data_IF_816926137679
#
_entry.id   IF_816926137679
#
_cell.length_a   1.000
_cell.length_b   1.000
_cell.length_c   1.000
_cell.angle_alpha   90.00
_cell.angle_beta   90.00
_cell.angle_gamma   90.00
#
_symmetry.space_group_name_H-M   'P 1'
#
loop_
_entity.id
_entity.type
_entity.pdbx_description
1 polymer ?
#
# COMPACT_ATOMS: atom_id res chain seq x y z
N UNK A 1 13.88 8.63 34.27
CA UNK A 1 14.47 10.11 33.11
C UNK A 1 13.23 9.83 32.24
N UNK A 2 12.77 10.87 31.66
CA UNK A 2 11.26 10.72 30.88
C UNK A 2 12.20 10.63 29.45
N UNK A 3 11.46 9.33 28.43
CA UNK A 3 11.88 9.16 26.96
C UNK A 3 11.46 10.39 26.23
N UNK A 4 12.98 11.07 25.72
CA UNK A 4 13.20 11.96 24.73
C UNK A 4 12.82 11.21 23.58
N UNK A 5 11.46 11.16 22.92
CA UNK A 5 11.45 10.35 21.28
C UNK A 5 11.73 12.11 20.87
N UNK A 6 13.33 12.13 20.29
CA UNK A 6 13.54 12.52 19.51
C UNK A 6 12.87 12.61 17.97
N UNK A 7 12.21 13.61 17.62
CA UNK A 7 11.72 13.65 16.20
C UNK A 7 12.38 13.33 15.23
N UNK A 8 12.38 11.49 14.92
CA UNK A 8 12.65 10.97 13.87
C UNK A 8 13.30 11.28 12.38
N UNK A 9 12.12 12.63 12.16
CA UNK A 9 12.44 13.16 10.74
C UNK A 9 13.47 14.50 10.78
N UNK A 10 13.85 15.07 12.12
CA UNK A 10 14.75 15.69 12.21
C UNK A 10 16.09 16.26 11.11
N UNK A 11 16.36 16.95 10.40
CA UNK A 11 17.54 17.40 9.69
C UNK A 11 17.43 16.53 8.00
N UNK A 12 16.04 15.60 7.54
CA UNK A 12 15.83 15.17 6.42
C UNK A 12 15.20 15.76 5.69
N UNK A 13 15.65 15.87 4.14
CA UNK A 13 14.93 16.52 3.39
C UNK A 13 13.59 16.38 2.94
N UNK A 14 13.00 17.67 2.71
CA UNK A 14 11.77 17.79 2.15
C UNK A 14 11.33 16.48 1.69
N UNK A 15 10.23 15.43 1.43
CA UNK A 15 9.75 14.63 0.59
C UNK A 15 10.52 13.13 1.44
N UNK A 16 11.05 13.16 2.15
CA UNK A 16 11.54 11.85 3.07
C UNK A 16 10.28 11.22 3.43
N UNK A 17 9.83 9.97 3.12
CA UNK A 17 8.80 9.15 3.68
C UNK A 17 9.78 7.86 4.61
N UNK A 18 8.92 7.96 5.55
CA UNK A 18 10.28 7.12 6.80
C UNK A 18 8.77 6.59 7.52
N UNK A 19 8.61 5.42 7.95
CA UNK A 19 7.93 4.85 8.59
C UNK A 19 8.35 4.94 10.19
N UNK A 20 7.73 5.98 11.10
CA UNK A 20 8.20 5.98 12.32
C UNK A 20 7.45 5.26 13.34
N UNK A 21 6.60 4.10 13.11
CA UNK A 21 5.83 3.55 13.79
C UNK A 21 6.75 2.17 14.48
N UNK A 22 5.90 1.56 15.52
CA UNK A 22 6.40 0.22 16.49
C UNK A 22 5.98 -0.95 15.90
N UNK A 23 5.25 -1.32 14.60
CA UNK A 23 5.48 -2.27 13.95
C UNK A 23 6.13 -2.40 13.40
N UNK A 24 7.07 -3.12 13.27
CA UNK A 24 7.96 -3.24 11.79
C UNK A 24 8.25 -5.01 11.91
N UNK A 25 7.22 -5.91 12.72
CA UNK A 25 7.57 -7.36 12.19
C UNK A 25 6.54 -7.61 11.27
N UNK A 26 4.99 -7.48 11.26
CA UNK A 26 4.00 -7.80 10.66
C UNK A 26 4.09 -7.58 9.33
N UNK A 27 4.11 -8.81 8.34
CA UNK A 27 3.93 -9.12 6.88
C UNK A 27 2.94 -7.53 6.56
N UNK A 28 3.32 -7.23 5.42
CA UNK A 28 2.16 -6.02 4.99
C UNK A 28 1.23 -6.94 3.87
N UNK A 29 0.29 -6.34 3.79
CA UNK A 29 -0.75 -7.68 3.03
C UNK A 29 -1.17 -6.16 2.30
N UNK A 30 -1.26 -6.32 1.31
CA UNK A 30 -2.32 -5.19 -0.04
C UNK A 30 -2.98 -6.56 -0.46
N UNK A 31 -4.17 -5.75 -0.35
CA UNK A 31 -5.90 -6.98 -0.72
C UNK A 31 -5.94 -5.32 -1.90
N UNK A 32 -6.35 -6.02 -3.23
CA UNK A 32 -6.95 -4.96 -4.11
C UNK A 32 -8.18 -5.72 -4.26
N UNK A 33 -9.45 -4.91 -4.32
CA UNK A 33 -10.58 -4.97 -4.39
C UNK A 33 -11.24 -4.21 -5.59
N UNK A 34 -12.14 -4.66 -6.38
CA UNK A 34 -13.00 -4.28 -7.63
C UNK A 34 -14.13 -4.59 -7.53
N UNK A 35 -15.53 -3.75 -7.53
CA UNK A 35 -16.59 -4.46 -7.87
C UNK A 35 -17.09 -3.22 -8.40
N UNK A 36 -18.36 -3.78 -8.83
CA UNK A 36 -19.95 -2.93 -9.64
C UNK A 36 -21.08 -3.66 -9.16
N UNK A 37 -22.17 -3.63 -9.89
CA UNK A 37 -23.55 -3.36 -9.93
C UNK A 37 -23.23 -5.46 -9.81
N UNK A 38 -22.73 -5.63 -11.03
CA UNK A 38 -22.86 -7.28 -11.58
C UNK A 38 -21.35 -8.21 -11.26
N UNK A 39 -20.44 -7.37 -10.81
CA UNK A 39 -19.41 -8.26 -10.51
C UNK A 39 -18.30 -7.48 -9.36
N UNK A 40 -17.63 -8.74 -9.04
CA UNK A 40 -16.75 -8.18 -7.43
C UNK A 40 -15.22 -9.24 -7.86
N UNK A 41 -14.35 -8.55 -7.68
CA UNK A 41 -13.21 -9.83 -7.81
C UNK A 41 -12.00 -8.86 -6.80
N UNK A 42 -11.69 -9.89 -5.64
CA UNK A 42 -10.00 -9.77 -5.06
C UNK A 42 -9.59 -10.34 -5.44
N UNK A 43 -8.33 -9.89 -5.19
CA UNK A 43 -6.68 -10.55 -5.60
C UNK A 43 -5.85 -9.89 -4.00
N UNK A 44 -4.89 -10.64 -3.58
CA UNK A 44 -3.99 -10.29 -2.58
C UNK A 44 -2.42 -9.77 -3.84
N UNK A 45 -2.19 -8.91 -3.48
CA UNK A 45 -1.20 -8.01 -4.02
C UNK A 45 0.15 -8.60 -3.21
N UNK A 46 1.18 -9.06 -4.52
CA UNK A 46 2.14 -9.58 -3.99
C UNK A 46 3.47 -8.49 -3.99
N UNK A 47 3.12 -8.55 -5.35
CA UNK A 47 4.31 -7.21 -6.02
C UNK A 47 3.42 -5.98 -6.51
N UNK A 48 4.20 -4.90 -6.92
CA UNK A 48 3.78 -3.43 -7.55
C UNK A 48 3.24 -3.99 -9.15
N UNK A 49 3.53 -5.22 -9.87
CA UNK A 49 3.45 -5.16 -11.11
C UNK A 49 1.57 -6.10 -11.15
N UNK A 50 1.89 -6.99 -10.25
CA UNK A 50 0.38 -7.92 -10.16
C UNK A 50 -0.70 -6.21 -9.88
N UNK A 51 -0.15 -5.40 -9.16
CA UNK A 51 -1.73 -4.28 -8.46
C UNK A 51 -2.22 -3.49 -10.20
N UNK A 52 -0.67 -3.04 -10.92
CA UNK A 52 -0.74 -3.15 -12.38
C UNK A 52 -1.73 -3.81 -13.64
N UNK A 53 -1.33 -5.13 -13.37
CA UNK A 53 -2.30 -5.97 -14.12
C UNK A 53 -3.86 -6.34 -13.58
N UNK A 54 -3.76 -5.56 -12.16
CA UNK A 54 -4.92 -6.44 -11.93
C UNK A 54 -6.10 -4.43 -11.52
N UNK A 55 -5.51 -3.41 -12.06
CA UNK A 55 -6.04 -2.26 -12.36
C UNK A 55 -6.32 -2.66 -14.52
N UNK A 56 -5.26 -2.94 -14.80
CA UNK A 56 -5.35 -2.87 -16.92
C UNK A 56 -6.70 -4.04 -16.92
N UNK A 57 -6.83 -5.35 -16.28
CA UNK A 57 -7.16 -6.19 -16.81
C UNK A 57 -9.00 -5.23 -17.22
N UNK A 58 -9.65 -4.50 -16.37
CA UNK A 58 -10.52 -3.86 -16.81
C UNK A 58 -11.24 -3.37 -17.96
N UNK A 59 -10.03 -2.97 -18.70
CA UNK A 59 -10.06 -2.46 -20.15
C UNK A 59 -10.23 -3.34 -21.08
N UNK A 60 -10.42 -4.60 -20.69
CA UNK A 60 -10.79 -5.66 -21.92
C UNK A 60 -12.14 -6.07 -21.89
N UNK A 61 -13.48 -5.39 -21.41
CA UNK A 61 -14.37 -5.73 -20.96
C UNK A 61 -15.60 -4.90 -22.16
N UNK A 62 -15.09 -4.27 -22.68
CA UNK A 62 -15.97 -3.35 -23.53
C UNK A 62 -15.53 -3.26 -25.40
N UNK A 63 -16.17 -4.51 -26.02
CA UNK A 63 -15.80 -5.29 -27.24
C UNK A 63 -17.64 -5.89 -27.25
#
# INVERSE_FOLDING_TARGET
MPHRKLSQKAGKPPGTMEYTGHRTETPTRIIAVKFGADHFRSSEITSPEMLKEFLESDHGGLK
#
